data_IF_304113541255
#
_entry.id   IF_304113541255
#
_cell.length_a   1.000
_cell.length_b   1.000
_cell.length_c   1.000
_cell.angle_alpha   90.00
_cell.angle_beta   90.00
_cell.angle_gamma   90.00
#
_symmetry.space_group_name_H-M   'P 1'
#
loop_
_entity.id
_entity.type
_entity.pdbx_description
1 polymer ?
#
# COMPACT_ATOMS: atom_id res chain seq x y z
N UNK A 1 -27.74 -24.14 -10.23
CA UNK A 1 -27.60 -23.10 -11.52
C UNK A 1 -25.74 -23.01 -11.89
N UNK A 2 -25.08 -24.03 -12.48
CA UNK A 2 -23.77 -24.87 -11.98
C UNK A 2 -22.92 -23.96 -12.12
N UNK A 3 -22.77 -22.99 -13.48
CA UNK A 3 -22.23 -21.82 -13.42
C UNK A 3 -22.60 -20.65 -13.91
N UNK A 4 -22.24 -19.36 -13.60
CA UNK A 4 -22.84 -18.64 -14.63
C UNK A 4 -21.63 -17.94 -15.10
N UNK A 5 -21.16 -18.75 -15.86
CA UNK A 5 -20.06 -18.72 -17.04
C UNK A 5 -19.60 -17.54 -17.34
N UNK A 6 -19.76 -16.72 -18.41
CA UNK A 6 -19.28 -15.10 -19.02
C UNK A 6 -20.27 -14.03 -18.24
N UNK A 7 -21.21 -15.01 -17.77
CA UNK A 7 -21.89 -13.73 -16.68
C UNK A 7 -21.23 -13.25 -15.15
N UNK A 8 -20.51 -14.07 -14.82
CA UNK A 8 -19.80 -13.70 -13.51
C UNK A 8 -18.40 -12.52 -13.71
N UNK A 9 -18.35 -12.37 -15.16
CA UNK A 9 -17.38 -10.76 -15.22
C UNK A 9 -18.07 -9.73 -15.24
N UNK A 10 -19.23 -9.66 -15.84
CA UNK A 10 -19.81 -8.07 -15.65
C UNK A 10 -19.58 -7.72 -14.42
N UNK A 11 -20.29 -7.86 -13.35
CA UNK A 11 -19.79 -7.49 -11.79
C UNK A 11 -18.66 -6.57 -11.06
N UNK A 12 -17.81 -7.43 -11.96
CA UNK A 12 -16.14 -6.97 -11.89
C UNK A 12 -15.98 -5.22 -13.04
N UNK A 13 -16.66 -6.16 -14.19
CA UNK A 13 -16.50 -5.32 -15.43
C UNK A 13 -16.97 -3.90 -15.02
N UNK A 14 -18.30 -3.95 -14.89
CA UNK A 14 -19.30 -2.68 -14.48
C UNK A 14 -18.29 -1.62 -13.22
N UNK A 15 -17.71 -2.40 -12.37
CA UNK A 15 -16.84 -1.96 -10.99
C UNK A 15 -15.65 -1.04 -11.64
N UNK A 16 -15.32 -1.38 -12.35
CA UNK A 16 -14.11 -0.87 -13.05
C UNK A 16 -14.48 0.49 -13.77
N UNK A 17 -15.37 -0.21 -14.43
CA UNK A 17 -15.80 0.72 -16.03
C UNK A 17 -16.16 2.39 -15.03
N UNK A 18 -17.36 2.11 -13.89
CA UNK A 18 -17.82 3.13 -12.81
C UNK A 18 -16.85 3.85 -12.48
N UNK A 19 -15.56 2.87 -12.14
CA UNK A 19 -14.38 3.75 -11.33
C UNK A 19 -13.91 5.00 -12.19
N UNK A 20 -13.66 4.48 -13.40
CA UNK A 20 -12.92 5.09 -14.18
C UNK A 20 -13.76 6.60 -14.73
N UNK A 21 -15.13 6.25 -14.71
CA UNK A 21 -16.47 7.49 -15.55
C UNK A 21 -16.62 8.21 -13.68
N UNK A 22 -17.04 7.79 -12.47
CA UNK A 22 -17.12 8.31 -11.49
C UNK A 22 -16.25 8.73 -10.92
N UNK A 23 -14.85 8.65 -10.38
CA UNK A 23 -13.57 8.82 -10.15
C UNK A 23 -13.75 7.97 -8.77
N UNK A 24 -14.96 7.53 -8.56
CA UNK A 24 -15.36 7.39 -6.68
C UNK A 24 -15.08 5.61 -6.20
N UNK A 25 -13.99 5.18 -5.64
CA UNK A 25 -14.12 3.68 -5.77
C UNK A 25 -15.46 3.67 -4.92
N UNK A 26 -15.77 4.28 -3.65
CA UNK A 26 -16.78 3.62 -2.83
C UNK A 26 -18.30 3.16 -4.06
N UNK A 27 -18.48 4.03 -4.44
CA UNK A 27 -19.64 4.23 -5.39
C UNK A 27 -19.50 3.37 -6.66
N UNK A 28 -18.40 2.85 -6.85
CA UNK A 28 -18.29 2.17 -8.23
C UNK A 28 -18.29 0.72 -7.74
N UNK A 29 -18.06 0.44 -6.71
CA UNK A 29 -17.91 -1.21 -5.62
C UNK A 29 -19.19 -1.41 -5.11
N UNK A 30 -20.17 -0.43 -4.95
CA UNK A 30 -21.24 -0.76 -4.61
C UNK A 30 -22.59 -0.88 -5.77
N UNK A 31 -22.36 -0.32 -7.06
CA UNK A 31 -22.71 -0.68 -8.35
C UNK A 31 -22.34 -2.48 -8.69
N UNK A 32 -20.71 -2.48 -8.85
CA UNK A 32 -20.45 -3.45 -9.13
C UNK A 32 -21.30 -4.68 -8.28
N UNK A 33 -21.42 -4.30 -6.77
CA UNK A 33 -21.80 -5.38 -5.82
C UNK A 33 -23.43 -5.60 -5.87
N UNK A 34 -24.14 -4.72 -6.83
CA UNK A 34 -25.34 -4.40 -6.72
C UNK A 34 -25.88 -5.52 -8.29
N UNK A 35 -25.15 -4.92 -9.19
CA UNK A 35 -24.80 -5.62 -10.48
C UNK A 35 -24.74 -7.25 -10.66
N UNK A 36 -24.19 -7.66 -9.16
CA UNK A 36 -23.45 -9.56 -8.81
C UNK A 36 -25.31 -9.48 -8.14
N UNK A 37 -25.22 -8.66 -7.57
CA UNK A 37 -26.77 -9.62 -6.86
C UNK A 37 -28.24 -9.60 -7.74
N UNK A 38 -28.33 -8.28 -8.76
CA UNK A 38 -29.13 -8.11 -9.60
C UNK A 38 -28.94 -9.62 -10.87
N UNK A 39 -28.05 -9.82 -10.92
CA UNK A 39 -27.86 -11.50 -12.33
C UNK A 39 -28.11 -12.82 -11.12
N UNK A 40 -28.37 -12.54 -9.17
CA UNK A 40 -28.39 -13.49 -8.93
C UNK A 40 -30.01 -13.78 -8.64
N UNK A 41 -30.59 -12.59 -8.66
CA UNK A 41 -32.32 -12.48 -8.40
C UNK A 41 -32.74 -12.21 -9.59
N UNK A 42 -32.47 -12.33 -10.62
CA UNK A 42 -32.98 -12.60 -12.10
C UNK A 42 -33.59 -11.30 -12.64
N UNK A 43 -32.49 -10.28 -12.54
CA UNK A 43 -33.31 -8.76 -12.79
C UNK A 43 -33.83 -8.02 -12.04
N UNK A 44 -34.34 -8.45 -10.80
CA UNK A 44 -35.54 -7.76 -9.95
C UNK A 44 -34.82 -6.75 -8.96
N UNK A 45 -35.06 -5.34 -9.21
CA UNK A 45 -34.13 -4.48 -8.78
C UNK A 45 -34.63 -3.99 -7.04
N UNK A 46 -35.98 -4.44 -7.26
CA UNK A 46 -36.64 -4.68 -5.34
C UNK A 46 -36.24 -5.48 -5.01
N UNK A 47 -35.93 -6.65 -4.93
CA UNK A 47 -35.32 -7.98 -4.87
C UNK A 47 -33.65 -7.54 -4.31
N UNK A 48 -33.35 -7.38 -5.41
CA UNK A 48 -31.77 -7.44 -5.21
C UNK A 48 -31.33 -6.75 -3.86
N UNK A 49 -31.85 -4.60 -3.88
CA UNK A 49 -31.49 -4.23 -3.13
C UNK A 49 -32.05 -4.78 -1.52
N UNK A 50 -33.24 -5.30 -1.23
CA UNK A 50 -33.65 -5.96 0.07
C UNK A 50 -32.42 -6.66 0.23
N UNK A 51 -32.07 -7.93 -0.49
CA UNK A 51 -31.07 -9.03 -0.09
C UNK A 51 -29.65 -8.63 0.00
N UNK A 52 -29.32 -7.34 -0.94
CA UNK A 52 -27.95 -6.63 -0.79
C UNK A 52 -27.85 -6.63 0.32
N UNK A 53 -29.00 -5.07 1.46
CA UNK A 53 -29.18 -4.68 2.65
C UNK A 53 -29.26 -5.98 3.90
N UNK A 54 -30.37 -6.70 3.53
CA UNK A 54 -30.29 -7.65 4.30
C UNK A 54 -29.56 -9.13 4.19
N UNK A 55 -29.37 -9.55 3.70
CA UNK A 55 -28.77 -10.97 3.06
C UNK A 55 -27.31 -10.96 3.01
N UNK A 56 -26.72 -9.55 2.80
CA UNK A 56 -25.34 -9.87 2.13
C UNK A 56 -24.89 -8.48 3.18
N UNK A 57 -24.89 -7.40 2.98
CA UNK A 57 -24.00 -6.31 3.73
C UNK A 57 -24.61 -6.84 5.87
N UNK A 58 -25.23 -6.62 5.60
CA UNK A 58 -25.72 -7.03 7.05
C UNK A 58 -25.07 -8.44 7.82
N UNK A 59 -25.51 -9.22 7.19
CA UNK A 59 -24.54 -10.61 7.88
C UNK A 59 -22.97 -10.66 7.55
N UNK A 60 -22.60 -10.12 6.46
CA UNK A 60 -21.22 -10.16 6.43
C UNK A 60 -20.22 -9.19 7.62
N UNK A 61 -20.84 -7.74 7.87
CA UNK A 61 -20.72 -7.10 9.03
C UNK A 61 -21.34 -7.62 10.16
N UNK A 62 -22.50 -8.67 10.43
CA UNK A 62 -22.29 -8.92 11.65
C UNK A 62 -21.41 -10.12 12.28
N UNK A 63 -21.57 -10.73 11.12
CA UNK A 63 -20.36 -11.81 11.42
C UNK A 63 -18.82 -11.57 12.37
N UNK A 64 -19.02 -12.44 13.15
CA UNK A 64 -18.42 -12.12 14.22
C UNK A 64 -16.89 -11.80 13.69
N UNK A 65 -16.20 -13.11 13.21
CA UNK A 65 -14.92 -12.87 12.28
C UNK A 65 -14.68 -11.66 11.60
N UNK A 66 -15.72 -11.07 10.67
CA UNK A 66 -15.80 -10.26 9.68
C UNK A 66 -15.98 -9.00 10.62
N UNK A 67 -16.29 -8.62 12.11
CA UNK A 67 -16.20 -7.45 12.84
C UNK A 67 -15.11 -7.32 13.43
N UNK A 68 -14.44 -8.73 14.12
CA UNK A 68 -13.15 -8.42 14.15
C UNK A 68 -12.04 -8.11 13.44
N UNK A 69 -12.58 -8.22 12.65
CA UNK A 69 -11.49 -7.98 11.44
C UNK A 69 -11.44 -6.12 11.39
N UNK A 70 -12.50 -5.62 11.09
CA UNK A 70 -13.26 -4.45 11.07
C UNK A 70 -12.33 -3.55 12.69
N UNK A 71 -12.60 -4.46 13.29
CA UNK A 71 -12.34 -3.62 14.57
C UNK A 71 -10.56 -3.17 14.31
N UNK A 72 -10.30 -4.48 14.22
CA UNK A 72 -8.51 -4.24 13.62
C UNK A 72 -8.07 -3.74 12.55
N UNK A 73 -8.74 -3.67 11.63
CA UNK A 73 -8.59 -2.08 10.35
C UNK A 73 -8.56 -0.94 11.23
N UNK A 74 -9.78 -0.57 12.11
CA UNK A 74 -9.71 0.47 12.88
C UNK A 74 -8.58 0.84 13.63
N UNK A 75 -8.17 0.05 14.89
CA UNK A 75 -7.12 -0.07 15.59
C UNK A 75 -5.80 0.34 14.76
N UNK A 76 -5.55 -0.33 13.71
CA UNK A 76 -4.13 -0.27 12.82
C UNK A 76 -4.03 1.19 12.08
N UNK A 77 -5.08 1.29 11.34
CA UNK A 77 -5.37 2.68 11.09
C UNK A 77 -5.41 3.69 12.07
N UNK A 78 -5.67 4.19 13.08
CA UNK A 78 -5.47 5.01 13.42
C UNK A 78 -4.03 4.82 14.31
N UNK A 79 -3.67 4.23 15.00
CA UNK A 79 -2.58 3.95 15.03
C UNK A 79 -1.40 4.27 13.79
N UNK A 80 -1.89 4.30 12.83
CA UNK A 80 -0.52 4.48 11.41
C UNK A 80 -0.96 6.16 11.33
N UNK A 81 -1.88 6.48 11.48
CA UNK A 81 -2.66 7.42 11.75
C UNK A 81 -2.04 8.32 12.94
N UNK A 82 -1.60 8.40 13.76
CA UNK A 82 -1.21 8.95 14.76
C UNK A 82 0.48 8.87 14.88
N UNK A 83 1.10 7.43 14.26
CA UNK A 83 2.54 7.52 13.67
C UNK A 83 3.11 8.74 12.46
N UNK A 84 2.16 8.87 11.54
CA UNK A 84 1.87 9.86 10.45
C UNK A 84 2.02 11.41 10.97
N UNK A 85 1.13 11.57 12.27
CA UNK A 85 0.97 13.04 12.99
C UNK A 85 1.85 12.55 13.97
N UNK A 86 2.77 11.89 14.61
CA UNK A 86 3.62 12.42 15.23
C UNK A 86 4.99 12.90 14.95
N UNK A 87 5.44 12.67 13.88
CA UNK A 87 6.63 13.08 12.75
C UNK A 87 7.82 11.98 13.36
N UNK A 88 7.39 10.51 14.37
CA UNK A 88 8.81 9.99 14.26
C UNK A 88 9.39 9.46 13.76
N UNK A 89 8.54 8.80 12.50
CA UNK A 89 9.04 8.36 10.57
C UNK A 89 10.16 9.61 10.33
N UNK A 90 9.94 10.44 10.06
CA UNK A 90 10.49 11.71 10.13
C UNK A 90 12.01 12.28 10.75
N UNK A 91 11.62 11.83 12.15
CA UNK A 91 12.58 12.00 13.21
C UNK A 91 13.90 10.67 13.01
N UNK A 92 13.31 9.72 12.55
CA UNK A 92 14.03 8.09 12.21
C UNK A 92 15.28 8.17 11.53
N UNK A 93 14.68 8.49 10.03
CA UNK A 93 15.05 8.70 8.76
C UNK A 93 15.76 9.94 8.73
N UNK A 94 15.78 10.90 9.30
CA UNK A 94 16.80 11.86 9.50
C UNK A 94 17.69 11.56 10.26
N UNK A 95 17.94 10.90 11.07
CA UNK A 95 18.99 10.38 12.11
C UNK A 95 19.98 9.43 11.46
N UNK A 96 19.16 8.68 10.17
CA UNK A 96 20.25 8.01 9.64
C UNK A 96 20.98 8.28 8.04
N UNK A 97 20.66 9.24 8.13
CA UNK A 97 21.15 10.02 6.24
C UNK A 97 21.84 11.54 6.74
N UNK A 98 22.50 12.05 7.80
CA UNK A 98 23.67 13.19 7.61
C UNK A 98 24.91 12.96 6.81
N UNK A 99 24.88 13.13 5.87
CA UNK A 99 26.20 13.45 4.86
C UNK A 99 26.91 12.24 4.00
N UNK A 100 26.33 11.65 3.69
CA UNK A 100 26.54 10.43 2.21
C UNK A 100 26.14 11.42 0.82
N UNK A 101 27.26 11.31 0.31
CA UNK A 101 27.39 11.88 -1.70
C UNK A 101 27.17 10.72 -2.45
N UNK A 102 27.21 9.11 -2.15
CA UNK A 102 27.11 8.28 -2.65
C UNK A 102 25.66 8.05 -3.57
N UNK A 103 25.36 8.23 -4.78
CA UNK A 103 23.80 7.66 -5.38
C UNK A 103 23.73 6.45 -5.11
N UNK A 104 24.12 5.21 -5.10
CA UNK A 104 23.77 4.16 -4.59
C UNK A 104 23.22 4.29 -3.12
N UNK A 105 24.28 4.49 -2.19
CA UNK A 105 23.66 4.01 -0.91
C UNK A 105 22.45 5.29 0.06
N UNK A 106 22.24 6.25 -1.20
CA UNK A 106 21.23 6.89 -0.63
C UNK A 106 19.83 6.41 -1.31
N UNK A 107 19.81 5.64 -2.76
CA UNK A 107 18.67 4.77 -3.04
C UNK A 107 18.98 3.68 -2.22
N UNK A 108 19.44 2.76 -1.73
CA UNK A 108 19.38 1.49 -0.92
C UNK A 108 19.02 2.28 0.13
N UNK A 109 19.06 2.84 0.28
CA UNK A 109 18.54 3.98 1.92
C UNK A 109 17.24 3.94 1.82
N UNK A 110 16.77 4.85 0.75
CA UNK A 110 15.41 4.97 0.54
C UNK A 110 14.86 3.52 0.82
N UNK A 111 15.35 2.78 -0.07
CA UNK A 111 14.55 0.99 -0.23
C UNK A 111 14.56 0.41 0.84
N UNK A 112 15.34 0.54 2.06
CA UNK A 112 15.37 -0.02 2.98
C UNK A 112 14.24 0.33 4.04
N UNK A 113 14.69 1.85 4.26
CA UNK A 113 13.69 2.64 4.93
C UNK A 113 12.43 2.11 4.66
N UNK A 114 11.91 2.08 3.03
CA UNK A 114 10.46 1.66 2.71
C UNK A 114 10.31 0.08 3.76
N UNK A 115 11.28 -1.21 3.17
CA UNK A 115 10.87 -1.98 3.93
C UNK A 115 10.56 -2.00 5.15
N UNK A 116 11.25 -0.86 5.97
CA UNK A 116 11.32 -0.94 7.71
C UNK A 116 10.46 0.00 7.97
N UNK A 117 10.02 1.05 6.93
CA UNK A 117 8.88 1.30 7.64
C UNK A 117 7.34 0.96 7.41
N UNK A 118 7.17 0.43 6.42
CA UNK A 118 5.99 -0.21 5.66
C UNK A 118 4.95 -0.41 6.73
N UNK A 119 4.29 0.36 6.84
CA UNK A 119 3.34 0.92 7.23
C UNK A 119 1.68 0.79 6.99
N UNK A 120 1.56 1.07 5.97
CA UNK A 120 0.90 0.84 4.49
C UNK A 120 1.46 1.58 3.37
N UNK A 121 0.37 1.05 2.37
CA UNK A 121 0.52 1.46 1.30
C UNK A 121 0.21 3.00 0.58
N UNK A 122 0.13 3.77 1.19
CA UNK A 122 -0.18 5.33 1.80
C UNK A 122 0.16 5.92 2.55
N UNK A 123 0.96 5.08 3.85
CA UNK A 123 1.42 6.22 5.06
C UNK A 123 3.10 6.17 4.69
N UNK A 124 3.90 4.63 4.24
CA UNK A 124 5.14 4.71 3.97
C UNK A 124 5.82 5.60 2.75
N UNK A 125 4.89 6.02 1.46
CA UNK A 125 5.57 6.96 0.52
C UNK A 125 5.19 8.48 1.80
N UNK A 126 3.98 8.59 2.39
CA UNK A 126 4.12 9.83 2.66
C UNK A 126 4.97 10.16 4.00
N UNK A 127 5.51 9.30 4.55
CA UNK A 127 6.79 9.12 5.58
C UNK A 127 8.52 9.48 4.65
N UNK A 128 8.52 8.52 3.65
CA UNK A 128 9.46 8.33 2.99
C UNK A 128 10.25 9.31 2.09
N UNK A 129 8.55 9.31 1.53
CA UNK A 129 9.09 10.42 -0.07
C UNK A 129 9.41 11.86 0.56
N UNK A 130 9.02 12.74 1.75
CA UNK A 130 9.66 13.79 2.07
C UNK A 130 11.38 14.02 2.77
N UNK A 131 11.20 12.90 2.96
CA UNK A 131 12.85 12.83 3.86
C UNK A 131 14.05 12.17 2.59
N UNK A 132 13.53 11.92 2.01
CA UNK A 132 14.57 11.24 0.82
C UNK A 132 14.63 12.55 -0.12
N UNK A 133 13.35 12.96 -0.70
CA UNK A 133 12.89 14.04 -1.90
C UNK A 133 14.81 15.05 -1.59
N UNK A 134 14.51 15.79 -0.17
CA UNK A 134 15.65 16.67 -0.56
C UNK A 134 17.43 16.00 -1.24
N UNK A 135 17.39 14.38 -0.23
CA UNK A 135 18.53 13.74 -0.34
C UNK A 135 18.69 13.48 -1.81
N UNK A 136 17.47 12.98 -2.46
CA UNK A 136 17.68 12.56 -4.16
C UNK A 136 17.96 13.94 -4.78
N UNK A 137 17.60 15.22 -4.38
CA UNK A 137 17.95 16.31 -4.84
C UNK A 137 19.61 16.58 -5.01
N UNK A 138 19.80 16.74 -3.71
CA UNK A 138 21.80 16.66 -3.39
C UNK A 138 22.19 15.99 -4.13
N UNK A 139 22.08 14.74 -4.54
CA UNK A 139 22.72 13.50 -5.19
C UNK A 139 22.74 13.73 -6.59
N UNK A 140 21.62 14.32 -7.15
CA UNK A 140 21.35 14.84 -8.47
C UNK A 140 20.43 13.39 -8.84
N UNK A 141 19.74 12.78 -8.18
CA UNK A 141 18.87 11.51 -8.76
C UNK A 141 17.18 12.08 -8.96
N UNK A 142 16.73 11.32 -9.95
CA UNK A 142 15.41 11.98 -10.09
C UNK A 142 14.65 11.39 -9.31
N UNK A 143 13.38 12.05 -8.94
CA UNK A 143 12.38 11.95 -8.32
C UNK A 143 11.38 11.12 -8.14
N UNK A 144 11.47 10.87 -10.09
CA UNK A 144 11.00 9.75 -10.43
C UNK A 144 11.19 8.17 -10.35
N UNK A 145 13.16 8.39 -9.92
CA UNK A 145 13.46 7.01 -9.34
C UNK A 145 13.13 6.70 -7.90
N UNK A 146 13.06 8.31 -7.26
CA UNK A 146 12.79 7.76 -5.90
C UNK A 146 11.23 7.36 -5.65
N UNK A 147 9.82 7.90 -6.42
CA UNK A 147 8.92 7.42 -6.63
C UNK A 147 8.66 6.33 -6.47
N UNK A 148 9.44 5.64 -7.53
CA UNK A 148 9.40 4.03 -7.91
C UNK A 148 10.20 3.21 -6.73
N UNK A 149 11.05 3.83 -6.62
CA UNK A 149 12.15 2.71 -4.87
C UNK A 149 10.37 2.92 -3.97
N UNK A 150 10.35 3.81 -3.61
CA UNK A 150 9.21 4.05 -2.51
C UNK A 150 7.96 3.16 -2.99
N UNK A 151 7.55 3.25 -4.52
CA UNK A 151 6.12 2.60 -4.77
C UNK A 151 6.47 0.85 -4.84
N UNK A 152 7.37 0.34 -5.20
CA UNK A 152 7.87 -1.17 -4.75
C UNK A 152 8.41 -1.59 -3.65
N UNK A 153 8.40 -0.24 -2.68
CA UNK A 153 8.46 -0.97 -1.20
C UNK A 153 7.22 -0.48 -0.14
N UNK A 154 6.39 0.19 -0.97
CA UNK A 154 5.03 0.44 -0.33
C UNK A 154 4.06 -0.67 -0.38
N UNK A 155 3.25 -0.82 -1.14
CA UNK A 155 2.20 -1.77 -1.30
C UNK A 155 2.83 -3.22 -1.44
N UNK A 156 3.71 -3.25 -2.04
CA UNK A 156 3.99 -4.63 -2.15
C UNK A 156 5.30 -5.45 -0.81
N UNK A 157 5.91 -4.60 0.14
CA UNK A 157 5.58 -5.19 1.42
C UNK A 157 4.73 -5.12 2.22
N UNK A 158 3.75 -4.49 1.82
CA UNK A 158 2.11 -4.30 3.34
C UNK A 158 1.90 -5.56 3.13
N UNK A 159 0.85 -6.02 1.66
CA UNK A 159 0.75 -7.49 1.23
C UNK A 159 1.82 -8.69 2.03
N UNK A 160 2.93 -8.46 1.76
CA UNK A 160 3.26 -10.10 2.54
C UNK A 160 3.38 -10.07 4.47
N UNK A 161 2.67 -8.70 4.35
CA UNK A 161 3.21 -8.80 6.22
C UNK A 161 1.82 -9.00 6.75
N UNK A 162 1.48 -9.58 7.66
CA UNK A 162 0.18 -10.35 8.31
C UNK A 162 -0.39 -9.62 9.03
N UNK A 163 0.26 -8.67 9.87
CA UNK A 163 -0.16 -7.96 11.41
C UNK A 163 -0.86 -6.57 10.50
N UNK A 164 -0.87 -6.20 9.30
CA UNK A 164 -1.22 -4.62 8.88
C UNK A 164 -2.74 -5.10 7.95
N UNK A 165 -3.53 -3.83 7.48
CA UNK A 165 -4.68 -4.20 7.12
C UNK A 165 -4.72 -5.36 5.97
N UNK A 166 -3.72 -5.75 5.15
CA UNK A 166 -3.64 -6.13 3.56
C UNK A 166 -3.43 -7.71 4.16
N UNK A 167 -2.88 -8.17 4.73
CA UNK A 167 -2.29 -9.43 5.61
C UNK A 167 -3.82 -9.64 6.30
N UNK A 168 -4.02 -9.13 7.21
CA UNK A 168 -5.36 -9.35 7.86
C UNK A 168 -6.46 -9.32 6.94
N UNK A 169 -7.04 -8.72 6.43
CA UNK A 169 -7.66 -8.96 5.16
C UNK A 169 -7.76 -10.27 4.53
N UNK A 170 -6.48 -10.77 4.07
CA UNK A 170 -6.34 -12.00 3.07
C UNK A 170 -6.65 -12.90 3.95
N UNK A 171 -5.94 -12.90 5.34
CA UNK A 171 -6.60 -13.93 6.34
C UNK A 171 -7.75 -14.47 6.84
N UNK A 172 -8.37 -13.22 6.79
CA UNK A 172 -10.15 -13.12 6.29
C UNK A 172 -10.62 -13.82 5.41
N UNK A 173 -10.22 -13.46 4.05
CA UNK A 173 -10.89 -14.65 3.26
C UNK A 173 -10.61 -15.75 3.30
N UNK A 174 -9.37 -16.04 3.87
CA UNK A 174 -9.17 -17.80 3.61
C UNK A 174 -9.65 -18.24 4.81
N UNK A 175 -9.72 -17.77 6.03
CA UNK A 175 -10.52 -18.21 7.06
C UNK A 175 -12.20 -18.86 6.85
N UNK A 176 -12.86 -17.93 6.36
CA UNK A 176 -13.69 -17.57 5.72
C UNK A 176 -13.87 -18.82 4.41
N UNK A 177 -13.23 -19.21 3.59
CA UNK A 177 -13.10 -20.60 2.48
C UNK A 177 -12.75 -21.75 3.07
N UNK A 178 -11.79 -21.49 4.18
CA UNK A 178 -11.42 -22.82 4.94
C UNK A 178 -12.53 -23.39 5.82
N UNK A 179 -12.96 -22.39 6.49
CA UNK A 179 -14.43 -22.95 7.30
C UNK A 179 -15.20 -23.23 6.13
N UNK A 180 -15.36 -22.82 4.89
CA UNK A 180 -16.82 -23.30 4.05
C UNK A 180 -15.89 -24.60 3.18
N UNK A 181 -15.14 -25.02 3.36
CA UNK A 181 -14.79 -26.54 2.94
C UNK A 181 -14.06 -27.67 3.97
N UNK A 182 -13.90 -27.09 5.04
CA UNK A 182 -13.87 -28.09 6.56
C UNK A 182 -12.55 -27.91 6.01
N UNK A 183 -11.32 -27.49 5.83
CA UNK A 183 -9.78 -27.48 6.43
C UNK A 183 -9.52 -26.94 7.58
N UNK A 184 -8.68 -28.01 8.08
CA UNK A 184 -8.73 -27.76 9.34
C UNK A 184 -6.93 -27.08 9.31
N UNK A 185 -6.59 -25.62 8.73
CA UNK A 185 -5.67 -25.41 8.61
C UNK A 185 -6.03 -23.84 9.24
N UNK A 186 -5.16 -23.18 10.21
CA UNK A 186 -5.37 -21.36 10.46
C UNK A 186 -4.99 -20.67 9.20
N UNK A 187 -5.29 -19.75 9.10
CA UNK A 187 -5.51 -18.67 8.38
C UNK A 187 -4.08 -17.91 8.36
N UNK A 188 -3.73 -18.23 9.72
CA UNK A 188 -2.01 -18.08 9.57
C UNK A 188 -1.07 -18.64 9.10
N UNK A 189 -1.34 -19.89 9.74
CA UNK A 189 -0.80 -21.12 8.87
C UNK A 189 -0.54 -21.00 7.11
N UNK A 190 -1.75 -20.92 6.63
CA UNK A 190 -1.96 -20.98 5.18
C UNK A 190 -1.10 -19.44 4.54
N UNK A 191 -1.64 -18.25 5.01
CA UNK A 191 -1.20 -17.09 5.01
C UNK A 191 0.51 -17.13 4.75
N UNK A 192 1.30 -17.96 5.64
CA UNK A 192 2.90 -17.82 5.89
C UNK A 192 3.20 -18.63 4.92
N UNK A 193 2.80 -19.87 4.83
CA UNK A 193 2.69 -21.02 4.22
C UNK A 193 2.58 -20.44 1.96
N UNK A 194 1.73 -19.42 1.80
CA UNK A 194 1.84 -18.51 0.47
C UNK A 194 2.58 -17.75 0.25
N UNK A 195 3.73 -17.08 1.43
CA UNK A 195 4.21 -16.00 1.41
C UNK A 195 5.41 -16.34 -0.14
N UNK A 196 5.61 -17.94 -0.27
CA UNK A 196 6.51 -17.99 -1.09
C UNK A 196 6.23 -17.88 -2.59
N UNK A 197 4.74 -17.49 -2.52
CA UNK A 197 4.08 -17.71 -4.07
C UNK A 197 3.90 -16.17 -4.57
N UNK A 198 4.51 -15.41 -3.35
CA UNK A 198 3.94 -13.55 -3.67
C UNK A 198 5.03 -12.89 -4.59
N UNK A 199 4.86 -13.98 -5.29
CA UNK A 199 6.00 -13.60 -6.80
C UNK A 199 6.49 -12.73 -7.22
N UNK A 200 5.11 -11.10 -7.35
CA UNK A 200 5.23 -9.98 -7.77
C UNK A 200 5.98 -9.44 -6.30
N UNK A 201 4.81 -9.45 -5.59
CA UNK A 201 5.84 -8.87 -4.37
C UNK A 201 7.21 -8.74 -3.89
N UNK A 202 7.85 -10.05 -4.39
CA UNK A 202 8.99 -10.29 -3.94
C UNK A 202 9.80 -9.98 -4.88
N UNK A 203 9.43 -10.01 -6.08
CA UNK A 203 10.37 -9.84 -6.96
C UNK A 203 10.46 -7.81 -7.32
N UNK A 204 9.34 -7.22 -7.23
CA UNK A 204 9.42 -5.75 -6.73
C UNK A 204 9.91 -5.37 -6.11
N UNK A 205 9.94 -5.85 -4.29
CA UNK A 205 11.05 -5.33 -3.59
C UNK A 205 12.18 -5.71 -4.08
N UNK A 206 13.05 -6.87 -4.63
CA UNK A 206 14.34 -7.84 -5.28
C UNK A 206 14.82 -6.96 -6.29
N UNK A 207 14.21 -6.65 -6.96
CA UNK A 207 14.68 -6.01 -8.52
C UNK A 207 14.99 -4.34 -8.36
N UNK A 208 14.71 -3.62 -7.05
CA UNK A 208 15.06 -2.31 -6.48
C UNK A 208 16.67 -2.36 -6.79
N UNK A 209 17.32 -3.61 -6.05
CA UNK A 209 18.78 -3.48 -4.95
C UNK A 209 19.55 -3.56 -6.58
N UNK A 210 18.72 -4.32 -7.11
CA UNK A 210 19.17 -4.74 -8.41
C UNK A 210 19.72 -4.11 -9.49
N UNK A 211 18.44 -2.76 -10.13
CA UNK A 211 18.95 -1.52 -10.86
C UNK A 211 19.60 -0.90 -10.24
N UNK A 212 19.46 -0.37 -8.73
CA UNK A 212 20.57 0.19 -8.21
C UNK A 212 21.90 0.07 -8.46
N UNK A 213 22.00 -1.18 -8.24
CA UNK A 213 23.51 -1.49 -8.07
C UNK A 213 23.83 -1.84 -9.23
N UNK A 214 23.37 -2.48 -9.98
CA UNK A 214 23.45 -2.63 -11.74
C UNK A 214 23.75 -1.50 -12.58
N UNK A 215 23.26 -0.04 -11.95
CA UNK A 215 23.16 1.11 -12.47
C UNK A 215 22.40 0.58 -14.04
N UNK A 216 21.30 -0.09 -13.84
CA UNK A 216 20.51 -0.55 -15.30
C UNK A 216 19.55 0.18 -15.19
N UNK A 217 19.42 1.80 -15.44
CA UNK A 217 18.39 2.62 -16.00
C UNK A 217 17.69 2.54 -17.19
N UNK A 218 16.97 2.09 -17.63
CA UNK A 218 16.09 2.08 -18.93
C UNK A 218 15.13 2.59 -19.72
N UNK A 219 14.47 2.93 -20.67
CA UNK A 219 13.23 3.47 -21.07
C UNK A 219 13.17 4.65 -20.67
N UNK A 220 11.62 4.74 -19.63
CA UNK A 220 11.95 6.48 -19.32
C UNK A 220 12.51 6.60 -18.26
N UNK A 221 12.87 6.02 -17.50
CA UNK A 221 13.39 5.85 -15.96
C UNK A 221 15.26 6.20 -16.58
N UNK A 222 15.72 6.04 -17.29
CA UNK A 222 17.21 6.35 -18.35
C UNK A 222 16.56 8.14 -18.42
N UNK A 223 15.95 8.88 -19.61
CA UNK A 223 15.46 9.75 -19.82
C UNK A 223 15.49 10.48 -18.72
N UNK A 224 14.96 10.04 -17.57
CA UNK A 224 14.97 10.80 -16.29
C UNK A 224 15.93 11.12 -15.25
N UNK A 225 16.88 10.41 -15.58
CA UNK A 225 18.21 10.37 -14.65
C UNK A 225 19.08 11.44 -15.66
N UNK A 226 19.12 11.06 -16.90
CA UNK A 226 19.68 11.97 -18.13
C UNK A 226 19.65 13.16 -18.27
N UNK A 227 18.07 13.40 -17.94
CA UNK A 227 17.74 14.80 -17.46
C UNK A 227 18.64 15.30 -16.14
N UNK A 228 18.00 14.99 -15.45
CA UNK A 228 19.01 15.49 -13.95
C UNK A 228 20.12 15.48 -13.69
N UNK A 229 21.41 14.40 -14.44
CA UNK A 229 22.44 14.58 -14.79
C UNK A 229 23.40 15.90 -15.88
N UNK A 230 22.44 16.02 -16.95
CA UNK A 230 23.11 17.20 -17.87
C UNK A 230 22.32 18.73 -17.38
N UNK A 231 21.05 18.66 -17.17
CA UNK A 231 20.52 20.17 -17.19
C UNK A 231 20.20 20.12 -15.71
N UNK A 232 20.37 19.37 -14.88
CA UNK A 232 20.08 19.60 -13.28
C UNK A 232 18.42 20.18 -13.01
N UNK A 233 17.94 19.68 -14.03
CA UNK A 233 16.11 20.23 -13.82
C UNK A 233 15.58 19.11 -13.42
N UNK A 234 14.93 19.28 -11.98
CA UNK A 234 14.52 18.81 -11.04
C UNK A 234 13.19 18.08 -11.74
N UNK A 235 12.48 18.90 -12.47
CA UNK A 235 11.34 18.95 -12.89
C UNK A 235 11.19 18.85 -14.44
N UNK A 236 10.46 18.08 -15.64
CA UNK A 236 10.15 18.53 -16.64
C UNK A 236 9.71 19.79 -17.26
N UNK A 237 9.80 20.49 -17.99
CA UNK A 237 8.98 21.38 -18.53
C UNK A 237 7.91 22.04 -18.33
N UNK A 238 6.75 20.49 -19.00
CA UNK A 238 5.77 21.04 -19.14
C UNK A 238 4.78 20.36 -17.60
N UNK A 239 5.85 19.59 -16.40
CA UNK A 239 5.06 19.49 -15.08
C UNK A 239 4.75 20.08 -13.76
N UNK A 240 3.08 19.89 -13.53
CA UNK A 240 2.53 20.69 -12.80
C UNK A 240 2.79 19.50 -11.42
N UNK A 241 3.75 20.02 -10.48
CA UNK A 241 3.78 19.31 -8.93
C UNK A 241 2.33 19.21 -8.17
N UNK A 242 2.09 18.33 -7.72
CA UNK A 242 0.49 18.08 -7.34
C UNK A 242 0.81 18.47 -5.45
N UNK A 243 2.30 18.74 -4.98
CA UNK A 243 2.95 19.11 -3.93
C UNK A 243 4.32 19.86 -4.05
N UNK A 244 4.31 20.81 -3.31
CA UNK A 244 5.35 21.83 -3.08
C UNK A 244 6.35 21.34 -2.27
N UNK A 245 7.42 21.13 -3.18
CA UNK A 245 8.71 20.32 -2.18
C UNK A 245 9.06 21.09 -0.49
N UNK A 246 8.53 20.17 0.73
CA UNK A 246 9.40 20.26 1.75
C UNK A 246 10.60 21.07 1.45
N UNK A 247 10.56 22.50 2.36
CA UNK A 247 11.70 23.10 2.41
C UNK A 247 12.30 22.20 3.65
N UNK A 248 14.05 21.62 3.77
CA UNK A 248 14.30 21.23 5.01
C UNK A 248 14.52 22.04 6.25
N UNK A 249 14.34 22.93 5.74
CA UNK A 249 13.94 24.07 7.28
C UNK A 249 12.77 24.21 7.51
N UNK A 250 11.96 23.27 7.72
CA UNK A 250 10.65 23.55 8.50
C UNK A 250 10.78 23.33 10.03
N UNK A 251 11.27 23.76 11.01
CA UNK A 251 11.85 24.06 12.76
C UNK A 251 10.88 22.92 12.93
N UNK A 252 9.79 21.89 12.55
CA UNK A 252 8.79 21.11 13.01
C UNK A 252 9.34 20.08 13.42
N UNK A 253 10.68 19.69 13.08
CA UNK A 253 11.22 18.62 12.76
C UNK A 253 11.85 18.14 14.89
N UNK A 254 11.96 18.83 15.19
CA UNK A 254 12.94 19.26 16.75
C UNK A 254 12.04 18.28 18.22
N UNK A 255 10.92 18.04 17.83
CA UNK A 255 10.69 16.88 19.35
C UNK A 255 10.29 15.77 19.25
N UNK A 256 10.35 15.01 17.82
CA UNK A 256 9.77 13.97 17.88
C UNK A 256 10.97 12.20 17.89
N UNK A 257 10.62 11.67 19.29
CA UNK A 257 12.05 10.48 19.71
C UNK A 257 11.42 9.25 18.74
N UNK A 258 12.76 8.59 18.19
CA UNK A 258 12.30 7.52 17.60
C UNK A 258 11.85 6.24 18.44
N UNK A 259 11.94 6.20 19.63
CA UNK A 259 11.19 5.44 20.92
C UNK A 259 9.82 5.09 20.20
N UNK A 260 9.29 6.46 20.11
CA UNK A 260 8.00 6.34 19.72
C UNK A 260 7.23 5.37 18.44
N UNK A 261 8.12 5.08 17.80
CA UNK A 261 8.20 3.84 16.67
C UNK A 261 8.47 2.54 16.84
N UNK A 262 9.15 2.08 18.18
CA UNK A 262 9.72 1.16 18.88
C UNK A 262 8.95 0.40 19.71
N UNK A 263 8.48 1.54 20.49
CA UNK A 263 7.45 1.18 21.53
C UNK A 263 6.26 0.01 21.56
N UNK A 264 5.43 0.43 20.38
CA UNK A 264 4.31 -0.11 19.99
C UNK A 264 4.54 -1.14 19.00
N UNK A 265 5.76 -1.07 18.36
CA UNK A 265 5.78 -2.71 17.88
C UNK A 265 6.67 -3.49 18.14
N UNK A 266 7.10 -3.36 18.91
CA UNK A 266 7.89 -4.38 20.54
C UNK A 266 6.34 -4.35 21.27
N UNK A 267 5.21 -3.90 21.98
CA UNK A 267 4.12 -4.04 22.83
C UNK A 267 3.61 -5.57 21.86
N UNK A 268 3.21 -4.83 20.71
CA UNK A 268 2.37 -5.56 19.35
C UNK A 268 3.37 -7.19 19.50
N UNK A 269 4.76 -7.15 19.42
CA UNK A 269 5.12 -8.61 18.79
C UNK A 269 4.89 -9.25 20.09
N UNK A 270 4.94 -8.41 21.52
CA UNK A 270 5.32 -9.48 22.78
C UNK A 270 3.75 -9.35 23.19
N UNK A 271 2.71 -9.18 22.76
CA UNK A 271 0.85 -9.10 23.08
C UNK A 271 0.88 -10.19 22.16
#
# INVERSE_FOLDING_TARGET
MEHFGFWSIIPPLIAIVMVLLTRSVIVSLFIGLFSGILLITSFNPISSLKKLLGDYLFTTVADEYNAGILILLVFIGGFVALLEQSGGAKAFANKFISGSKNRIKIQLAAWFSGIVIFFSEMGTPLIVGPIYESLFDKAKISREKLAWIIDSTASPVSVMVPFIGWGVYIMGLIDTEFKRLNIDITSWDAFISSLPYFIYPVLAVFIVPLIIILKLDFGPMKKAEDRIKHTGEIYWPDSKPLRESVNSDDKTASLSKPILIWLPILILIIS
#
